data_IF_772393612331
#
_entry.id   IF_772393612331
#
_cell.length_a   1.000
_cell.length_b   1.000
_cell.length_c   1.000
_cell.angle_alpha   90.00
_cell.angle_beta   90.00
_cell.angle_gamma   90.00
#
_symmetry.space_group_name_H-M   'P 1'
#
loop_
_entity.id
_entity.type
_entity.pdbx_description
1 polymer ?
#
# COMPACT_ATOMS: atom_id res chain seq x y z
N UNK A 1 8.79 13.71 28.80
CA UNK A 1 8.77 13.25 27.13
C UNK A 1 9.78 12.30 26.46
N UNK A 2 9.39 11.15 26.45
CA UNK A 2 10.48 10.11 25.94
C UNK A 2 11.24 10.37 24.96
N UNK A 3 12.39 11.11 25.21
CA UNK A 3 13.44 11.08 24.15
C UNK A 3 13.96 9.42 23.46
N UNK A 4 12.75 9.13 22.66
CA UNK A 4 13.49 7.80 22.39
C UNK A 4 14.80 7.88 20.73
N UNK A 5 15.83 7.73 20.92
CA UNK A 5 16.83 7.86 19.96
C UNK A 5 16.27 7.38 18.69
N UNK A 6 15.99 7.68 17.90
CA UNK A 6 16.15 7.29 16.36
C UNK A 6 17.59 6.55 16.27
N UNK A 7 17.91 5.15 16.39
CA UNK A 7 18.79 4.29 16.22
C UNK A 7 19.79 4.81 14.89
N UNK A 8 20.86 5.05 15.14
CA UNK A 8 21.55 5.54 14.15
C UNK A 8 21.30 6.79 13.10
N UNK A 9 20.71 7.45 14.05
CA UNK A 9 20.50 8.87 12.94
C UNK A 9 21.38 9.44 12.33
N UNK A 10 22.85 9.42 12.14
CA UNK A 10 23.75 9.99 11.65
C UNK A 10 23.18 9.10 9.91
N UNK A 11 23.49 7.75 10.18
CA UNK A 11 23.36 7.44 9.18
C UNK A 11 22.18 7.26 8.39
N UNK A 12 20.69 7.41 8.90
CA UNK A 12 19.35 7.87 8.43
C UNK A 12 19.66 9.17 7.74
N UNK A 13 20.20 10.05 8.26
CA UNK A 13 20.28 11.46 7.73
C UNK A 13 20.91 11.90 6.36
N UNK A 14 22.60 10.73 6.34
CA UNK A 14 23.21 10.68 5.85
C UNK A 14 22.83 10.10 4.42
N UNK A 15 22.20 9.13 4.55
CA UNK A 15 21.30 8.22 3.32
C UNK A 15 20.25 9.33 2.81
N UNK A 16 19.60 9.63 3.47
CA UNK A 16 17.96 10.21 3.47
C UNK A 16 18.31 11.29 2.47
N UNK A 17 19.90 12.65 2.87
CA UNK A 17 20.24 13.75 2.49
C UNK A 17 20.75 13.78 0.90
N UNK A 18 21.62 12.27 0.68
CA UNK A 18 21.75 11.35 -0.30
C UNK A 18 20.84 11.77 -1.16
N UNK A 19 19.95 10.65 -0.28
CA UNK A 19 18.57 10.42 -1.51
C UNK A 19 17.95 11.67 -1.74
N UNK A 20 17.64 12.54 -1.19
CA UNK A 20 16.82 14.01 -1.19
C UNK A 20 17.67 14.88 -2.29
N UNK A 21 18.64 15.23 -2.34
CA UNK A 21 19.70 15.55 -3.92
C UNK A 21 19.36 15.02 -4.89
N UNK A 22 19.63 14.02 -4.79
CA UNK A 22 19.62 13.09 -6.03
C UNK A 22 18.63 12.75 -6.45
N UNK A 23 17.57 12.55 -6.10
CA UNK A 23 16.11 12.38 -6.60
C UNK A 23 15.54 13.97 -6.97
N UNK A 24 15.63 14.83 -6.19
CA UNK A 24 15.19 16.62 -6.31
C UNK A 24 15.69 17.17 -7.52
N UNK A 25 17.55 16.29 -7.54
CA UNK A 25 18.39 17.40 -8.83
C UNK A 25 18.04 16.23 -10.06
N UNK A 26 18.04 14.96 -9.88
CA UNK A 26 17.45 14.45 -11.26
C UNK A 26 16.06 14.86 -11.72
N UNK A 27 14.94 14.49 -10.90
CA UNK A 27 13.80 15.14 -11.34
C UNK A 27 13.72 16.29 -11.69
N UNK A 28 14.35 17.28 -11.08
CA UNK A 28 14.17 18.61 -11.68
C UNK A 28 14.77 18.59 -13.02
N UNK A 29 15.67 17.69 -13.46
CA UNK A 29 16.58 17.44 -14.85
C UNK A 29 15.35 17.28 -16.03
N UNK A 30 15.15 16.09 -15.30
CA UNK A 30 13.56 15.08 -16.04
C UNK A 30 12.46 15.95 -16.78
N UNK A 31 12.42 17.27 -15.83
CA UNK A 31 11.31 18.60 -15.74
C UNK A 31 11.68 19.51 -16.65
N UNK A 32 13.00 19.77 -16.78
CA UNK A 32 13.25 20.57 -17.14
C UNK A 32 14.05 20.24 -19.07
N UNK A 33 14.43 19.52 -19.07
CA UNK A 33 14.52 18.53 -20.43
C UNK A 33 13.63 17.19 -20.54
N UNK A 34 12.32 17.57 -20.96
CA UNK A 34 11.36 16.39 -20.91
C UNK A 34 11.56 15.66 -22.01
N UNK A 35 12.01 16.03 -22.85
CA UNK A 35 12.48 15.32 -24.46
C UNK A 35 13.72 15.38 -24.09
N UNK A 36 14.57 15.03 -23.83
CA UNK A 36 15.96 15.23 -23.63
C UNK A 36 16.23 16.41 -24.13
N UNK A 37 17.59 16.73 -24.13
CA UNK A 37 18.58 17.82 -25.22
C UNK A 37 19.95 18.65 -24.06
N UNK A 38 20.14 17.44 -22.98
CA UNK A 38 21.31 17.34 -22.62
C UNK A 38 21.80 16.01 -22.43
N UNK A 39 23.37 16.11 -22.20
CA UNK A 39 24.34 14.79 -22.69
C UNK A 39 23.93 13.70 -21.02
N UNK A 40 23.24 14.12 -19.67
CA UNK A 40 22.78 13.57 -19.07
C UNK A 40 21.44 13.05 -18.40
N UNK A 41 20.57 13.62 -19.69
CA UNK A 41 19.26 12.78 -20.11
C UNK A 41 19.28 11.53 -20.28
N UNK A 42 18.48 10.48 -20.10
CA UNK A 42 18.19 9.12 -20.90
C UNK A 42 17.48 9.34 -21.97
N UNK A 43 17.69 8.80 -23.48
CA UNK A 43 17.03 8.70 -24.32
C UNK A 43 15.43 8.50 -24.23
N UNK A 44 14.51 9.05 -24.94
CA UNK A 44 12.99 9.60 -25.12
C UNK A 44 12.48 7.92 -25.57
N UNK A 45 13.67 7.47 -26.24
CA UNK A 45 13.24 5.65 -26.86
C UNK A 45 12.69 5.07 -25.73
N UNK A 46 13.63 5.16 -24.09
CA UNK A 46 13.11 4.20 -23.15
C UNK A 46 11.35 4.37 -22.51
N UNK A 47 10.85 5.38 -23.46
CA UNK A 47 9.48 6.00 -22.78
C UNK A 47 8.62 5.04 -23.71
N UNK A 48 8.80 4.41 -24.84
CA UNK A 48 7.98 3.95 -25.59
C UNK A 48 7.43 2.78 -25.40
N UNK A 49 7.66 2.03 -24.53
CA UNK A 49 6.82 1.19 -23.71
C UNK A 49 5.70 1.85 -22.63
N UNK A 50 6.20 2.51 -22.04
CA UNK A 50 5.73 3.16 -21.20
C UNK A 50 4.26 4.62 -22.04
N UNK A 51 2.86 4.39 -20.61
CA UNK A 51 2.16 5.68 -20.85
C UNK A 51 2.95 6.82 -21.25
N UNK A 52 4.19 6.96 -20.63
CA UNK A 52 4.55 8.94 -20.61
C UNK A 52 4.61 8.86 -21.86
N UNK A 53 4.59 9.97 -22.88
CA UNK A 53 5.13 10.74 -24.07
C UNK A 53 6.14 11.55 -23.71
N UNK A 54 6.66 11.81 -22.29
CA UNK A 54 7.58 12.89 -22.08
C UNK A 54 8.16 12.16 -20.68
N UNK A 55 9.13 12.93 -19.87
CA UNK A 55 9.92 12.66 -18.91
C UNK A 55 9.34 13.57 -17.73
N UNK A 56 8.59 14.22 -18.08
CA UNK A 56 7.80 15.60 -17.07
C UNK A 56 7.20 14.70 -16.11
N UNK A 57 6.10 13.95 -16.48
CA UNK A 57 5.23 13.40 -15.15
C UNK A 57 6.29 12.58 -14.12
N UNK A 58 7.77 11.32 -15.06
CA UNK A 58 8.38 10.86 -14.09
C UNK A 58 9.12 11.70 -13.35
N UNK A 59 9.68 12.96 -13.91
CA UNK A 59 10.30 13.98 -13.28
C UNK A 59 9.45 14.82 -11.86
N UNK A 60 8.58 14.66 -12.51
CA UNK A 60 7.74 15.29 -10.87
C UNK A 60 7.62 14.17 -10.05
N UNK A 61 6.95 13.36 -10.35
CA UNK A 61 7.28 11.80 -9.55
C UNK A 61 8.47 11.93 -8.55
N UNK A 62 9.76 11.45 -9.32
CA UNK A 62 10.81 12.01 -9.02
C UNK A 62 11.16 12.78 -7.69
N UNK A 63 10.77 14.50 -8.49
CA UNK A 63 11.45 15.04 -7.68
C UNK A 63 10.64 15.34 -6.11
N UNK A 64 8.97 15.15 -6.03
CA UNK A 64 8.17 15.51 -5.39
C UNK A 64 8.06 14.31 -4.26
N UNK A 65 7.72 13.19 -5.28
CA UNK A 65 7.65 11.51 -4.52
C UNK A 65 8.71 10.83 -3.72
N UNK A 66 9.52 10.91 -4.27
CA UNK A 66 10.89 10.27 -3.95
C UNK A 66 11.61 11.22 -3.21
N UNK A 67 12.04 12.51 -3.67
CA UNK A 67 12.66 13.41 -3.16
C UNK A 67 11.92 13.85 -2.05
N UNK A 68 10.85 14.38 -2.24
CA UNK A 68 10.27 15.09 -1.18
C UNK A 68 9.96 14.37 0.01
N UNK A 69 9.84 12.90 0.11
CA UNK A 69 9.65 11.70 0.85
C UNK A 69 10.89 11.77 1.68
N UNK A 70 12.45 11.69 0.94
CA UNK A 70 13.54 11.96 1.36
C UNK A 70 14.07 13.15 2.15
N UNK A 71 13.39 14.42 1.86
CA UNK A 71 13.55 15.44 2.45
C UNK A 71 12.69 15.37 4.17
N UNK A 72 11.47 15.22 3.59
CA UNK A 72 10.68 14.82 5.11
C UNK A 72 11.54 13.85 6.21
N UNK A 73 12.14 13.03 5.64
CA UNK A 73 12.75 11.74 6.54
C UNK A 73 14.12 13.05 7.24
N UNK A 74 14.83 13.36 6.42
CA UNK A 74 15.54 14.44 6.64
C UNK A 74 15.21 15.19 7.93
N UNK A 75 14.31 16.10 7.34
CA UNK A 75 13.78 17.05 8.43
C UNK A 75 13.36 16.34 9.80
N UNK A 76 12.29 15.47 9.80
CA UNK A 76 11.72 14.99 10.62
C UNK A 76 12.84 14.18 11.22
N UNK A 77 13.81 13.54 11.22
CA UNK A 77 14.40 13.08 12.06
C UNK A 77 15.80 14.03 12.55
N UNK A 78 16.22 15.14 11.97
CA UNK A 78 16.60 16.45 12.07
C UNK A 78 16.14 17.19 13.70
N UNK A 79 15.07 16.97 13.56
CA UNK A 79 13.92 17.62 14.29
C UNK A 79 13.63 16.46 15.45
N UNK A 80 14.54 15.74 15.93
CA UNK A 80 13.81 14.66 16.25
C UNK A 80 12.48 14.47 16.15
N UNK A 81 12.20 14.31 15.83
CA UNK A 81 9.92 14.31 15.99
C UNK A 81 9.87 12.83 16.20
N UNK A 82 8.87 12.82 16.90
CA UNK A 82 7.95 11.07 16.51
C UNK A 82 7.74 10.64 15.44
N UNK A 83 7.54 11.25 14.42
CA UNK A 83 7.11 10.65 12.99
C UNK A 83 8.75 10.15 12.71
N UNK A 84 9.63 10.88 12.64
CA UNK A 84 10.90 10.46 12.41
C UNK A 84 11.03 9.09 11.82
N UNK A 85 11.01 8.11 12.50
CA UNK A 85 10.88 6.75 11.72
C UNK A 85 9.73 6.37 10.76
N UNK A 86 8.40 7.17 10.76
CA UNK A 86 8.04 6.98 9.60
C UNK A 86 8.11 7.35 8.65
N UNK A 87 8.72 8.44 8.48
CA UNK A 87 9.34 8.96 7.32
C UNK A 87 10.31 8.48 6.49
N UNK A 88 11.04 7.92 7.90
CA UNK A 88 12.45 7.13 7.24
C UNK A 88 11.53 5.85 6.27
N UNK A 89 10.73 5.09 6.78
CA UNK A 89 10.03 4.39 6.11
C UNK A 89 9.56 4.60 4.73
N UNK A 90 9.02 5.44 4.82
CA UNK A 90 8.19 6.00 3.92
C UNK A 90 9.41 6.93 2.51
N UNK A 91 10.82 7.53 2.95
CA UNK A 91 11.27 7.38 2.07
C UNK A 91 11.85 6.16 1.07
N UNK A 92 12.10 5.21 2.52
CA UNK A 92 12.97 3.87 1.93
C UNK A 92 12.18 3.29 1.01
N UNK A 93 10.51 3.37 1.27
CA UNK A 93 9.47 2.86 0.73
C UNK A 93 9.73 3.24 -0.43
N UNK A 94 9.39 4.78 -0.76
CA UNK A 94 8.84 5.38 -1.85
C UNK A 94 10.20 5.10 -3.15
N UNK A 95 11.41 5.35 -2.62
CA UNK A 95 12.56 4.95 -3.59
C UNK A 95 12.78 3.45 -3.67
N UNK A 96 12.66 2.56 -3.16
CA UNK A 96 12.07 1.35 -3.30
C UNK A 96 10.78 0.98 -4.30
N UNK A 97 9.80 1.43 -4.40
CA UNK A 97 8.55 0.91 -5.19
C UNK A 97 9.11 2.43 -6.43
N UNK A 98 9.78 2.82 -6.56
CA UNK A 98 10.44 3.91 -7.66
C UNK A 98 11.44 2.86 -8.71
N UNK A 99 12.03 2.72 -8.01
CA UNK A 99 12.78 1.66 -8.82
C UNK A 99 12.36 0.34 -9.25
N UNK A 100 11.74 -0.35 -8.16
CA UNK A 100 10.73 -1.45 -8.69
C UNK A 100 9.94 -0.95 -10.13
N UNK A 101 9.21 -0.17 -10.39
CA UNK A 101 8.66 0.96 -11.33
C UNK A 101 9.31 1.13 -12.25
N UNK A 102 10.31 1.64 -12.32
CA UNK A 102 11.41 2.33 -13.23
C UNK A 102 11.88 0.41 -14.07
N UNK A 103 12.29 -0.70 -13.44
CA UNK A 103 12.21 -2.23 -13.50
C UNK A 103 11.37 -2.41 -14.47
N UNK A 104 10.10 -2.67 -13.78
CA UNK A 104 8.84 -3.27 -14.72
C UNK A 104 8.58 -2.04 -15.80
N UNK A 105 8.76 -0.69 -16.09
CA UNK A 105 8.08 -0.42 -17.17
C UNK A 105 9.40 0.18 -18.41
N UNK A 106 10.74 0.07 -17.92
CA UNK A 106 11.63 0.38 -18.90
C UNK A 106 12.51 -0.87 -19.50
N UNK A 107 12.36 -2.31 -18.65
CA UNK A 107 12.79 -3.38 -18.79
C UNK A 107 14.34 -3.54 -19.52
N UNK A 108 14.71 -2.35 -18.65
CA UNK A 108 16.65 -1.85 -18.73
C UNK A 108 17.12 -2.12 -17.60
N UNK A 109 18.32 -2.97 -17.11
CA UNK A 109 18.97 -3.14 -15.63
C UNK A 109 20.52 -2.16 -16.12
N UNK A 110 20.00 -0.87 -15.11
CA UNK A 110 21.13 -0.22 -15.19
C UNK A 110 22.15 -0.23 -13.83
N UNK A 111 23.19 -0.16 -13.09
CA UNK A 111 23.64 -0.11 -12.29
C UNK A 111 23.13 0.57 -11.01
N UNK A 112 22.65 2.15 -11.53
CA UNK A 112 21.80 2.54 -10.44
C UNK A 112 20.68 2.49 -10.37
N UNK A 113 20.17 1.08 -10.92
CA UNK A 113 19.16 0.63 -10.02
C UNK A 113 19.29 -0.54 -8.85
N UNK A 114 20.48 -0.67 -8.56
CA UNK A 114 21.23 -1.62 -7.73
C UNK A 114 21.77 -0.80 -6.34
N UNK A 115 21.72 0.68 -7.11
CA UNK A 115 22.76 1.72 -5.98
C UNK A 115 21.50 2.27 -5.27
N UNK A 116 20.53 2.47 -5.85
CA UNK A 116 19.30 3.12 -5.51
C UNK A 116 18.68 2.48 -4.84
N UNK A 117 18.03 0.95 -5.51
CA UNK A 117 17.30 0.22 -4.97
C UNK A 117 18.04 -0.48 -3.54
N UNK A 118 19.60 -0.15 -3.14
CA UNK A 118 20.01 -0.76 -2.23
C UNK A 118 19.67 0.29 -1.11
N UNK A 119 19.84 1.37 -1.46
CA UNK A 119 19.26 3.40 -0.78
C UNK A 119 18.16 2.44 0.07
N UNK A 120 17.22 2.63 -1.00
CA UNK A 120 15.26 2.33 -0.76
C UNK A 120 15.33 1.39 0.34
N UNK A 121 16.56 0.03 0.01
CA UNK A 121 16.05 -0.92 1.20
C UNK A 121 16.76 -0.58 2.47
N UNK A 122 18.04 -0.24 2.25
CA UNK A 122 18.61 0.54 3.59
C UNK A 122 17.92 0.91 4.50
N UNK A 123 17.40 2.10 4.00
CA UNK A 123 16.35 3.14 4.92
C UNK A 123 15.22 2.90 5.02
N UNK A 124 14.95 1.91 4.37
CA UNK A 124 13.19 0.74 4.66
C UNK A 124 13.55 0.41 5.83
N UNK A 125 14.84 -1.25 5.85
CA UNK A 125 15.05 -1.59 6.80
C UNK A 125 15.94 -1.16 8.38
N UNK A 126 16.42 0.03 8.07
CA UNK A 126 16.87 0.83 8.97
C UNK A 126 15.25 1.99 9.57
N UNK A 127 14.70 1.90 9.29
CA UNK A 127 13.22 2.79 9.45
C UNK A 127 12.06 1.69 10.52
N UNK A 128 12.28 0.29 9.66
CA UNK A 128 11.33 -0.87 10.26
C UNK A 128 12.25 -1.09 11.81
N UNK A 129 13.77 -1.34 11.50
CA UNK A 129 14.29 -1.89 12.78
C UNK A 129 13.98 -0.98 13.81
N UNK A 130 14.19 0.06 13.70
CA UNK A 130 13.69 1.28 14.84
C UNK A 130 12.79 1.23 15.18
N UNK A 131 11.67 1.09 14.33
CA UNK A 131 10.59 1.30 14.73
C UNK A 131 10.19 -0.35 15.62
N UNK A 132 10.26 -1.32 15.41
CA UNK A 132 10.09 -2.72 16.15
C UNK A 132 10.66 -2.74 17.47
N UNK A 133 12.26 -1.83 17.38
CA UNK A 133 12.73 -2.04 18.72
C UNK A 133 12.42 -0.83 19.51
N UNK A 134 11.58 -0.12 19.34
CA UNK A 134 11.09 1.36 20.09
C UNK A 134 10.08 0.75 20.84
N UNK A 135 9.62 -0.70 20.20
CA UNK A 135 9.01 -1.24 21.66
C UNK A 135 6.90 -0.27 21.67
N UNK A 136 6.83 0.19 20.69
CA UNK A 136 6.04 1.52 20.90
C UNK A 136 4.76 0.95 19.80
N UNK A 137 3.31 0.60 20.70
CA UNK A 137 2.21 -0.21 19.96
C UNK A 137 1.84 0.55 18.51
N UNK A 138 2.38 1.69 18.77
CA UNK A 138 1.68 2.64 17.01
C UNK A 138 2.81 1.92 16.23
N UNK A 139 4.19 1.54 16.48
CA UNK A 139 4.81 1.35 15.69
C UNK A 139 4.60 -0.01 15.20
N UNK A 140 4.10 -1.27 16.29
CA UNK A 140 4.12 -2.83 16.01
C UNK A 140 2.73 -2.62 15.43
N UNK A 141 1.87 -2.09 15.82
CA UNK A 141 0.74 -1.61 15.04
C UNK A 141 1.02 -1.34 13.15
N UNK A 142 1.78 -0.48 13.37
CA UNK A 142 2.08 -0.14 11.53
C UNK A 142 2.56 -1.19 10.87
N UNK A 143 3.71 -1.94 11.42
CA UNK A 143 4.38 -2.80 10.77
C UNK A 143 3.57 -4.22 10.61
N UNK A 144 2.76 -4.49 11.93
CA UNK A 144 2.24 -5.95 11.85
C UNK A 144 0.46 -6.11 10.47
N UNK A 145 0.63 -4.29 10.68
CA UNK A 145 -1.30 -4.10 10.08
C UNK A 145 -0.63 -4.15 8.08
N UNK A 146 0.31 -3.67 8.39
CA UNK A 146 0.49 -3.66 7.10
C UNK A 146 1.38 -4.65 6.30
N UNK A 147 2.15 -5.88 7.52
CA UNK A 147 2.44 -6.86 6.55
C UNK A 147 1.16 -7.72 6.46
N UNK A 148 0.39 -7.96 7.44
CA UNK A 148 -0.82 -8.75 6.78
C UNK A 148 -1.72 -8.52 6.04
N UNK A 149 -2.10 -6.90 5.78
CA UNK A 149 -2.89 -6.25 4.98
C UNK A 149 -2.09 -6.46 3.74
N UNK A 150 -1.01 -6.46 3.26
CA UNK A 150 0.20 -6.28 1.88
C UNK A 150 -0.15 -7.86 1.40
N UNK A 151 -0.25 -8.77 2.63
CA UNK A 151 0.28 -10.55 2.72
C UNK A 151 -1.04 -10.85 2.10
N UNK A 152 -1.72 -10.18 2.95
CA UNK A 152 -3.57 -10.91 2.46
C UNK A 152 -4.01 -10.25 1.22
N UNK A 153 -3.48 -9.19 0.53
CA UNK A 153 -4.20 -8.56 -0.44
C UNK A 153 -3.47 -9.44 -1.78
N UNK A 154 -2.21 -9.31 -1.43
CA UNK A 154 -1.88 -10.15 -2.66
C UNK A 154 -2.24 -11.83 -2.78
N UNK A 155 -3.33 -12.24 -1.87
CA UNK A 155 -3.89 -13.43 -2.45
C UNK A 155 -5.03 -13.11 -3.91
N UNK A 156 -5.77 -12.27 -3.17
CA UNK A 156 -6.78 -11.95 -4.46
C UNK A 156 -6.25 -11.23 -6.02
N UNK A 157 -5.02 -10.71 -5.55
CA UNK A 157 -4.19 -10.00 -6.87
C UNK A 157 -3.55 -11.06 -7.72
N UNK A 158 -3.03 -12.14 -7.22
CA UNK A 158 -2.48 -13.46 -7.56
C UNK A 158 -3.39 -14.25 -8.37
N UNK A 159 -4.57 -14.77 -7.47
CA UNK A 159 -5.65 -15.29 -7.98
C UNK A 159 -6.50 -14.86 -9.30
N UNK A 160 -6.51 -13.25 -9.32
CA UNK A 160 -6.91 -12.38 -10.55
C UNK A 160 -5.79 -12.96 -11.62
N UNK A 161 -4.69 -12.62 -11.18
CA UNK A 161 -3.76 -12.73 -12.99
C UNK A 161 -3.48 -14.42 -12.85
N UNK A 162 -4.14 -14.91 -12.30
CA UNK A 162 -3.23 -16.36 -12.43
C UNK A 162 -4.91 -17.10 -13.06
N UNK A 163 -6.08 -16.63 -12.69
CA UNK A 163 -7.56 -17.02 -13.55
C UNK A 163 -7.47 -16.46 -15.06
N UNK A 164 -6.50 -15.03 -15.22
CA UNK A 164 -6.64 -14.69 -16.62
C UNK A 164 -5.71 -15.79 -17.69
N UNK A 165 -4.25 -16.08 -16.88
CA UNK A 165 -3.28 -16.68 -17.46
C UNK A 165 -4.07 -17.84 -17.39
N UNK A 166 -4.81 -18.64 -16.83
CA UNK A 166 -5.29 -20.49 -17.56
C UNK A 166 -6.66 -20.37 -18.41
N UNK A 167 -6.78 -18.93 -18.72
CA UNK A 167 -8.39 -18.96 -19.48
C UNK A 167 -9.40 -19.04 -18.98
N UNK A 168 -9.81 -18.82 -17.24
CA UNK A 168 -11.02 -19.64 -16.82
C UNK A 168 -11.82 -18.73 -17.19
N UNK A 169 -13.21 -19.12 -16.61
CA UNK A 169 -14.51 -18.65 -17.39
C UNK A 169 -14.90 -17.48 -16.15
N UNK A 170 -15.61 -16.63 -16.44
CA UNK A 170 -15.98 -15.20 -15.54
C UNK A 170 -16.39 -15.88 -13.99
N UNK A 171 -16.71 -17.13 -14.24
CA UNK A 171 -17.76 -17.47 -13.01
C UNK A 171 -16.74 -18.47 -12.05
N UNK A 172 -15.27 -19.07 -12.80
CA UNK A 172 -14.25 -19.28 -12.16
C UNK A 172 -13.53 -18.47 -11.32
N UNK A 173 -13.21 -17.23 -12.93
CA UNK A 173 -12.59 -16.55 -11.69
C UNK A 173 -13.39 -15.41 -10.40
N UNK A 174 -14.37 -15.66 -10.36
CA UNK A 174 -14.78 -14.69 -9.44
C UNK A 174 -14.72 -15.81 -7.69
N UNK A 175 -14.77 -16.91 -8.48
CA UNK A 175 -14.93 -18.06 -7.33
C UNK A 175 -13.73 -18.29 -6.66
N UNK A 176 -12.61 -18.19 -7.61
CA UNK A 176 -11.15 -18.12 -7.30
C UNK A 176 -10.64 -16.81 -5.94
N UNK A 177 -11.01 -15.83 -6.75
CA UNK A 177 -11.00 -14.39 -6.22
C UNK A 177 -11.81 -13.97 -4.96
N UNK A 178 -13.22 -14.53 -5.23
CA UNK A 178 -14.00 -14.42 -3.41
C UNK A 178 -13.32 -15.40 -2.43
N UNK A 179 -12.55 -16.59 -2.94
CA UNK A 179 -12.08 -17.45 -1.77
C UNK A 179 -11.06 -16.59 -1.62
N UNK A 180 -10.13 -16.26 -2.26
CA UNK A 180 -8.64 -15.53 -1.71
C UNK A 180 -8.95 -14.13 -0.86
N UNK A 181 -10.15 -13.72 -0.92
CA UNK A 181 -10.60 -12.65 -0.35
C UNK A 181 -10.79 -12.85 1.30
N UNK A 182 -11.45 -14.10 1.37
CA UNK A 182 -11.17 -15.12 2.63
C UNK A 182 -9.70 -15.04 3.40
N UNK A 183 -8.77 -14.96 2.78
CA UNK A 183 -7.41 -15.23 3.16
C UNK A 183 -6.94 -13.80 3.40
N UNK A 184 -7.31 -12.77 2.46
CA UNK A 184 -7.04 -11.56 2.58
C UNK A 184 -7.68 -10.91 4.20
N UNK A 185 -8.86 -11.63 4.23
CA UNK A 185 -9.34 -10.83 5.87
C UNK A 185 -9.13 -11.46 6.54
N UNK A 186 -8.58 -13.10 6.87
CA UNK A 186 -7.71 -13.56 8.08
C UNK A 186 -6.32 -12.92 8.16
N UNK A 187 -5.65 -12.86 7.00
CA UNK A 187 -3.98 -12.45 6.91
C UNK A 187 -4.20 -10.87 7.75
N UNK A 188 -5.09 -9.68 7.38
CA UNK A 188 -5.35 -8.61 7.96
C UNK A 188 -5.98 -8.62 9.61
N UNK A 189 -7.15 -9.19 9.27
CA UNK A 189 -7.50 -9.91 10.81
C UNK A 189 -6.09 -10.04 11.76
N UNK A 190 -5.29 -11.14 11.58
CA UNK A 190 -4.54 -11.35 12.43
C UNK A 190 -3.17 -10.21 12.85
N UNK A 191 -2.87 -9.58 11.55
CA UNK A 191 -1.91 -8.60 11.95
C UNK A 191 -2.95 -7.59 12.64
N UNK A 192 -4.08 -7.11 12.49
CA UNK A 192 -4.70 -6.35 13.98
C UNK A 192 -4.38 -7.20 14.85
N UNK A 193 -5.11 -8.45 14.64
CA UNK A 193 -5.05 -8.89 16.34
C UNK A 193 -3.62 -9.03 17.20
N UNK A 194 -2.75 -9.20 16.58
CA UNK A 194 -1.65 -9.48 16.99
C UNK A 194 -0.93 -8.29 17.67
N UNK A 195 -1.47 -6.70 17.22
CA UNK A 195 -1.31 -5.70 17.22
C UNK A 195 -2.00 -5.16 18.51
N UNK A 196 -3.12 -5.71 18.72
CA UNK A 196 -3.91 -4.89 19.41
C UNK A 196 -3.54 -4.66 20.94
N UNK A 197 -3.95 -3.22 21.33
CA UNK A 197 -3.63 -3.39 22.95
C UNK A 197 -4.64 -3.97 23.59
N UNK A 198 -5.26 -4.58 23.60
CA UNK A 198 -6.14 -5.20 24.22
C UNK A 198 -6.48 -6.90 23.74
N UNK A 199 -6.42 -7.60 24.67
CA UNK A 199 -6.12 -9.16 24.66
C UNK A 199 -7.62 -9.75 23.74
N UNK A 200 -7.62 -9.46 22.64
CA UNK A 200 -8.95 -9.92 21.74
C UNK A 200 -8.54 -11.71 21.87
N UNK A 201 -9.57 -12.30 21.51
CA UNK A 201 -9.48 -13.47 20.84
C UNK A 201 -8.89 -13.82 19.45
N UNK A 202 -7.48 -14.09 19.01
CA UNK A 202 -6.80 -13.02 17.58
C UNK A 202 -7.54 -14.54 16.90
N UNK A 203 -7.64 -15.68 16.78
CA UNK A 203 -8.81 -16.40 15.95
C UNK A 203 -10.11 -16.24 15.53
N UNK A 204 -10.85 -15.46 16.55
CA UNK A 204 -11.75 -15.01 16.42
C UNK A 204 -12.17 -13.73 15.68
N UNK A 205 -11.17 -13.02 15.88
CA UNK A 205 -11.32 -11.67 15.60
C UNK A 205 -11.13 -11.54 14.23
N UNK A 206 -9.31 -12.33 13.60
CA UNK A 206 -9.24 -12.76 12.12
C UNK A 206 -10.13 -13.77 11.88
N UNK A 207 -10.80 -14.99 12.13
CA UNK A 207 -12.29 -15.08 11.73
C UNK A 207 -13.50 -14.17 10.98
N UNK A 208 -13.45 -13.56 12.08
CA UNK A 208 -14.79 -12.24 11.86
C UNK A 208 -14.43 -11.52 10.58
N UNK A 209 -13.14 -11.04 10.84
CA UNK A 209 -12.42 -10.23 9.64
C UNK A 209 -12.43 -10.78 7.95
N UNK A 210 -12.08 -12.17 8.22
CA UNK A 210 -11.99 -13.28 6.94
C UNK A 210 -13.65 -13.18 6.61
N UNK A 211 -14.64 -13.68 7.29
CA UNK A 211 -15.85 -13.46 6.97
C UNK A 211 -16.66 -12.26 6.66
N UNK A 212 -15.85 -11.14 6.48
CA UNK A 212 -16.50 -9.29 6.00
C UNK A 212 -15.87 -9.63 5.30
N UNK A 213 -14.07 -9.77 5.02
CA UNK A 213 -13.78 -9.71 3.26
C UNK A 213 -14.40 -10.05 2.50
N UNK A 214 -14.33 -12.44 3.14
CA UNK A 214 -15.26 -12.77 1.84
C UNK A 214 -16.52 -12.27 1.38
N UNK A 215 -17.38 -11.71 2.57
CA UNK A 215 -18.32 -11.26 2.07
C UNK A 215 -18.54 -9.61 1.11
N UNK A 216 -17.59 -8.92 1.10
CA UNK A 216 -17.30 -7.80 0.29
C UNK A 216 -17.10 -8.58 -1.24
N UNK A 217 -15.65 -9.53 -1.09
CA UNK A 217 -15.20 -9.80 -2.33
C UNK A 217 -16.82 -10.59 -2.89
N UNK A 218 -17.05 -11.39 -2.45
CA UNK A 218 -18.15 -12.33 -2.53
C UNK A 218 -19.31 -11.03 -3.93
N UNK A 219 -19.49 -9.90 -2.65
CA UNK A 219 -20.17 -9.06 -3.11
C UNK A 219 -20.00 -8.08 -4.62
N UNK A 220 -18.90 -8.20 -4.26
CA UNK A 220 -17.58 -7.32 -5.86
C UNK A 220 -18.01 -8.26 -7.02
N UNK A 221 -17.52 -9.72 -6.72
CA UNK A 221 -17.11 -10.31 -7.89
C UNK A 221 -18.77 -10.86 -8.56
N UNK A 222 -20.07 -11.32 -7.67
CA UNK A 222 -21.33 -10.99 -8.18
C UNK A 222 -21.75 -9.93 -8.76
N UNK A 223 -21.53 -8.56 -8.81
CA UNK A 223 -21.76 -7.48 -9.31
C UNK A 223 -20.52 -7.40 -10.51
N UNK A 224 -19.27 -7.91 -10.66
CA UNK A 224 -18.88 -7.79 -11.83
C UNK A 224 -19.29 -8.97 -12.61
N UNK A 225 -19.88 -10.58 -12.76
CA UNK A 225 -20.28 -11.41 -13.37
C UNK A 225 -22.01 -10.67 -13.72
N UNK A 226 -22.17 -10.04 -13.04
CA UNK A 226 -23.60 -9.45 -13.25
C UNK A 226 -23.74 -7.85 -14.26
N UNK A 227 -22.30 -7.52 -14.20
CA UNK A 227 -21.98 -5.96 -15.03
C UNK A 227 -21.51 -6.65 -16.26
N UNK A 228 -20.85 -7.67 -16.51
CA UNK A 228 -20.14 -8.14 -17.75
C UNK A 228 -21.12 -8.62 -18.18
N UNK A 229 -22.70 -8.99 -18.19
CA UNK A 229 -23.43 -9.49 -19.31
C UNK A 229 -24.16 -8.65 -20.22
N UNK A 230 -24.01 -8.57 -21.70
CA UNK A 230 -24.20 -8.19 -22.77
C UNK A 230 -25.65 -7.37 -22.80
N UNK A 231 -26.30 -7.89 -21.78
CA UNK A 231 -28.24 -7.16 -22.03
C UNK A 231 -27.83 -6.61 -20.54
N UNK A 232 -26.75 -5.92 -19.62
CA UNK A 232 -27.25 -5.35 -18.31
C UNK A 232 -27.44 -3.93 -18.51
N UNK A 233 -28.22 -3.39 -18.12
CA UNK A 233 -28.84 -1.98 -17.93
C UNK A 233 -27.74 -1.38 -16.67
N UNK A 234 -27.14 -0.01 -17.47
CA UNK A 234 -26.20 0.50 -16.34
C UNK A 234 -26.92 1.35 -15.14
N UNK A 235 -28.26 1.31 -14.86
CA UNK A 235 -28.85 2.02 -14.16
C UNK A 235 -28.67 0.38 -13.11
N UNK A 236 -28.77 -0.45 -13.03
CA UNK A 236 -28.83 -1.82 -12.22
C UNK A 236 -27.23 -2.23 -11.84
N UNK A 237 -26.24 -1.60 -12.91
CA UNK A 237 -24.78 -1.63 -12.37
C UNK A 237 -24.45 -0.66 -11.78
N UNK A 238 -24.71 0.59 -11.93
CA UNK A 238 -24.33 1.53 -10.78
C UNK A 238 -25.55 1.58 -9.50
N UNK A 239 -26.73 0.99 -9.30
CA UNK A 239 -27.32 0.86 -8.13
C UNK A 239 -26.26 -0.49 -7.38
N UNK A 240 -25.81 -1.70 -8.08
CA UNK A 240 -25.65 -2.90 -7.77
C UNK A 240 -23.87 -2.45 -6.85
N UNK A 241 -23.56 -0.96 -7.80
CA UNK A 241 -22.08 -1.02 -7.28
C UNK A 241 -21.96 -0.25 -6.01
N UNK A 242 -23.16 0.80 -6.00
CA UNK A 242 -23.70 1.41 -4.78
C UNK A 242 -23.93 0.78 -3.81
N UNK A 243 -24.41 -0.49 -3.82
CA UNK A 243 -24.90 -1.38 -2.71
C UNK A 243 -23.37 -2.14 -2.40
N UNK A 244 -22.70 -2.42 -3.26
CA UNK A 244 -21.23 -3.23 -2.77
C UNK A 244 -20.40 -2.23 -2.02
N UNK A 245 -20.30 -1.05 -2.21
CA UNK A 245 -19.54 -0.18 -1.81
C UNK A 245 -20.29 0.23 -0.53
N UNK A 246 -21.25 0.00 0.08
CA UNK A 246 -21.45 0.11 1.11
C UNK A 246 -21.67 -0.85 1.58
N UNK A 247 -21.60 -2.04 1.10
CA UNK A 247 -21.01 -3.75 1.82
C UNK A 247 -19.61 -3.96 2.43
N UNK A 248 -18.66 -3.07 1.08
CA UNK A 248 -17.37 -2.87 1.01
C UNK A 248 -16.56 -1.80 2.53
N UNK A 249 -17.09 -0.83 3.01
CA UNK A 249 -17.27 0.13 3.71
C UNK A 249 -17.94 -0.91 5.07
N UNK A 250 -18.89 -1.43 5.67
CA UNK A 250 -19.17 -1.97 6.95
C UNK A 250 -19.38 -3.13 6.92
N UNK A 251 -18.66 -3.78 6.09
CA UNK A 251 -18.64 -5.61 6.24
C UNK A 251 -17.50 -5.76 7.43
N UNK A 252 -16.16 -5.45 7.44
CA UNK A 252 -14.99 -5.82 8.03
C UNK A 252 -15.20 -5.32 9.30
N UNK A 253 -15.78 -4.30 9.30
CA UNK A 253 -15.52 -3.34 10.78
C UNK A 253 -16.47 -3.72 11.42
N UNK A 254 -17.60 -4.19 10.42
CA UNK A 254 -19.01 -4.68 11.46
C UNK A 254 -18.33 -5.78 11.89
N UNK A 255 -18.01 -6.88 11.37
CA UNK A 255 -17.71 -7.95 11.41
C UNK A 255 -16.36 -7.85 12.88
N UNK A 256 -15.57 -7.13 12.93
CA UNK A 256 -14.69 -6.76 13.53
C UNK A 256 -15.23 -6.27 14.94
N UNK A 257 -15.83 -5.42 14.70
CA UNK A 257 -17.28 -4.77 15.98
C UNK A 257 -17.41 -6.02 17.32
N UNK A 258 -17.59 -6.93 16.32
CA UNK A 258 -18.65 -8.01 17.35
C UNK A 258 -17.28 -8.62 18.41
N UNK A 259 -16.05 -8.84 17.79
CA UNK A 259 -15.17 -9.26 19.31
C UNK A 259 -14.77 -7.91 19.73
N UNK A 260 -14.55 -6.67 19.28
CA UNK A 260 -14.35 -5.58 20.11
C UNK A 260 -15.21 -5.01 21.00
N UNK A 261 -16.51 -4.85 20.97
CA UNK A 261 -17.34 -4.58 21.71
C UNK A 261 -17.08 -5.62 23.17
N UNK A 262 -16.78 -6.59 23.26
CA UNK A 262 -16.59 -7.04 24.33
C UNK A 262 -15.53 -6.45 25.63
N UNK A 263 -14.17 -5.99 24.75
CA UNK A 263 -13.53 -5.07 25.07
C UNK A 263 -13.42 -3.53 25.20
N UNK A 264 -14.24 -2.76 25.04
CA UNK A 264 -14.48 -1.12 25.22
C UNK A 264 -16.34 -0.81 24.76
N UNK A 265 -16.52 0.09 25.67
CA UNK A 265 -18.13 0.47 25.62
C UNK A 265 -18.74 1.36 24.15
N UNK A 266 -17.44 1.97 23.27
CA UNK A 266 -17.71 2.30 22.17
C UNK A 266 -17.13 1.84 21.36
N UNK A 267 -17.09 0.81 21.11
CA UNK A 267 -16.04 -0.22 19.80
C UNK A 267 -16.65 0.04 18.95
N UNK A 268 -17.96 0.56 18.46
CA UNK A 268 -18.95 0.20 17.42
C UNK A 268 -18.13 1.81 16.50
N UNK A 269 -17.50 2.86 16.91
CA UNK A 269 -16.88 3.97 16.74
C UNK A 269 -15.67 3.14 15.42
N UNK A 270 -14.88 2.29 15.72
CA UNK A 270 -14.31 1.47 14.69
C UNK A 270 -14.67 0.51 13.89
N UNK A 271 -16.06 1.05 13.24
CA UNK A 271 -17.04 0.76 11.62
C UNK A 271 -16.37 2.15 11.01
N UNK A 272 -16.73 3.41 11.54
CA UNK A 272 -16.57 4.11 10.53
C UNK A 272 -14.92 4.87 10.36
N UNK A 273 -14.07 4.54 11.57
CA UNK A 273 -12.97 4.58 11.25
C UNK A 273 -11.82 3.29 10.13
N UNK A 274 -12.31 2.06 10.10
CA UNK A 274 -12.14 1.16 9.25
C UNK A 274 -12.93 1.35 7.75
N UNK A 275 -13.83 2.09 7.70
CA UNK A 275 -14.62 2.74 6.40
C UNK A 275 -13.73 3.58 5.58
N UNK A 276 -13.37 4.81 6.55
CA UNK A 276 -12.74 5.77 6.15
C UNK A 276 -11.29 5.27 5.64
N UNK A 277 -10.25 4.07 6.23
CA UNK A 277 -9.27 3.34 5.82
C UNK A 277 -9.19 3.22 4.58
N UNK A 278 -10.59 2.28 4.29
CA UNK A 278 -11.13 1.66 3.11
C UNK A 278 -10.96 2.70 2.02
N UNK A 279 -11.59 3.83 2.36
CA UNK A 279 -11.97 5.00 1.34
C UNK A 279 -10.57 5.62 1.19
N UNK A 280 -9.75 5.86 1.53
CA UNK A 280 -8.50 6.44 1.23
C UNK A 280 -7.62 5.48 1.29
N UNK A 281 -7.46 4.57 1.44
CA UNK A 281 -6.29 3.65 0.77
C UNK A 281 -7.13 3.18 -0.38
N UNK A 282 -7.15 2.40 -0.61
CA UNK A 282 -8.11 1.60 -1.46
C UNK A 282 -8.05 2.04 -2.82
N UNK A 283 -8.25 3.03 -3.42
CA UNK A 283 -7.59 3.92 -4.88
C UNK A 283 -5.87 3.62 -5.13
N UNK A 284 -5.51 3.56 -3.93
CA UNK A 284 -4.12 3.70 -4.50
C UNK A 284 -3.32 2.13 -4.54
N UNK A 285 -4.39 1.28 -4.60
CA UNK A 285 -4.24 -0.19 -5.21
C UNK A 285 -4.08 -0.40 -6.47
N UNK A 286 -4.82 0.29 -7.24
CA UNK A 286 -5.54 0.82 -8.44
C UNK A 286 -4.56 1.95 -9.10
N UNK A 287 -3.39 2.40 -8.52
CA UNK A 287 -2.04 3.14 -9.36
C UNK A 287 -1.43 3.27 -9.81
N UNK A 288 -1.09 1.23 -10.37
CA UNK A 288 -0.69 0.71 -11.35
C UNK A 288 -1.44 0.72 -12.87
N UNK A 289 -2.82 0.76 -12.21
CA UNK A 289 -3.78 0.57 -13.51
C UNK A 289 -3.55 0.92 -14.76
N UNK A 290 -3.36 2.36 -15.04
CA UNK A 290 -2.65 2.91 -16.14
C UNK A 290 -1.58 2.46 -16.89
N UNK A 291 -0.68 2.08 -16.05
CA UNK A 291 0.64 1.80 -16.34
C UNK A 291 0.91 -0.24 -16.81
N UNK A 292 -0.38 -0.74 -16.89
CA UNK A 292 0.02 -1.90 -17.00
C UNK A 292 -1.03 -2.46 -18.15
N UNK A 293 -1.19 -2.92 -18.52
CA UNK A 293 -1.41 -3.97 -19.97
C UNK A 293 -1.49 -5.16 -19.82
N UNK A 294 -1.98 -5.82 -21.10
CA UNK A 294 -2.24 -7.69 -21.29
C UNK A 294 -0.80 -7.90 -21.98
N UNK A 295 0.11 -6.77 -22.28
CA UNK A 295 1.63 -7.36 -22.55
C UNK A 295 2.76 -6.99 -21.84
N UNK A 296 2.18 -7.11 -20.39
CA UNK A 296 3.16 -6.61 -19.41
C UNK A 296 3.26 -7.64 -18.89
N UNK A 297 4.68 -8.51 -18.64
CA UNK A 297 5.26 -9.43 -18.30
C UNK A 297 4.29 -9.66 -16.73
N UNK A 298 4.21 -10.97 -16.08
CA UNK A 298 4.07 -11.48 -15.25
C UNK A 298 4.67 -10.94 -13.75
N UNK A 299 6.07 -11.03 -14.28
CA UNK A 299 6.91 -10.07 -12.78
C UNK A 299 6.73 -9.02 -12.61
N UNK A 300 6.60 -8.01 -13.82
CA UNK A 300 6.17 -6.50 -13.95
C UNK A 300 4.66 -6.34 -12.73
N UNK A 301 3.84 -7.42 -13.47
CA UNK A 301 2.44 -7.48 -12.72
C UNK A 301 2.44 -7.45 -11.37
N UNK A 302 2.87 -8.59 -10.77
CA UNK A 302 2.68 -8.86 -9.55
C UNK A 302 3.79 -7.43 -8.54
N UNK A 303 5.24 -7.23 -9.28
CA UNK A 303 5.86 -6.39 -8.33
C UNK A 303 4.88 -4.84 -8.50
N UNK A 304 4.33 -4.22 -9.89
CA UNK A 304 3.69 -3.08 -9.62
C UNK A 304 2.09 -3.08 -8.65
N UNK A 305 1.67 -4.44 -9.14
CA UNK A 305 0.03 -4.47 -8.46
C UNK A 305 0.56 -4.44 -6.89
N UNK A 306 1.56 -5.21 -6.13
CA UNK A 306 2.44 -5.58 -5.44
C UNK A 306 2.59 -3.98 -4.19
N UNK A 307 3.41 -3.19 -5.52
CA UNK A 307 3.74 -2.16 -4.86
C UNK A 307 2.53 -0.90 -4.31
N UNK A 308 1.36 -1.01 -4.73
CA UNK A 308 0.27 0.37 -4.84
C UNK A 308 0.18 -0.37 -3.73
N UNK A 309 -0.47 -2.46 -3.83
CA UNK A 309 -1.39 -2.69 -2.30
C UNK A 309 -0.16 -2.44 -1.27
N UNK A 310 0.93 -2.46 -1.13
CA UNK A 310 1.88 -2.10 -0.33
C UNK A 310 1.56 -0.43 0.16
N UNK A 311 1.44 0.67 -0.49
CA UNK A 311 1.08 1.84 -0.17
C UNK A 311 0.03 1.97 0.45
N UNK A 312 -1.01 0.92 0.03
CA UNK A 312 -2.65 1.10 0.43
C UNK A 312 -2.51 0.60 1.91
N UNK A 313 -1.61 -0.66 2.28
CA UNK A 313 -1.82 -1.29 3.41
C UNK A 313 -0.89 -0.33 4.09
N UNK A 314 -0.27 0.51 3.90
CA UNK A 314 0.91 0.97 4.80
C UNK A 314 -0.25 2.26 5.62
N UNK A 315 -1.00 3.09 4.61
CA UNK A 315 -2.20 3.90 4.90
C UNK A 315 -3.02 3.74 5.07
N UNK A 316 -3.84 2.35 5.17
CA UNK A 316 -4.61 1.31 6.18
C UNK A 316 -3.99 1.43 7.50
N UNK A 317 -2.82 1.15 7.60
CA UNK A 317 -2.40 0.70 9.51
C UNK A 317 -2.24 2.10 9.65
N UNK A 318 -2.25 2.94 9.23
CA UNK A 318 -1.64 4.70 9.52
C UNK A 318 -3.17 5.18 10.11
N UNK A 319 -4.23 4.98 9.54
CA UNK A 319 -5.42 5.15 9.76
C UNK A 319 -6.39 4.18 10.93
N UNK A 320 -5.91 3.06 10.58
CA UNK A 320 -7.02 2.69 11.62
C UNK A 320 -6.42 2.32 12.85
N UNK A 321 -4.78 2.57 12.96
CA UNK A 321 -4.10 3.06 14.42
C UNK A 321 -4.38 4.07 15.08
N UNK A 322 -5.16 5.13 14.22
CA UNK A 322 -5.99 6.91 14.76
C UNK A 322 -7.03 6.05 14.97
N UNK A 323 -7.87 5.38 14.79
CA UNK A 323 -9.37 4.41 15.15
C UNK A 323 -8.41 3.59 16.33
N UNK A 324 -8.00 2.77 16.24
CA UNK A 324 -7.38 2.39 17.50
C UNK A 324 -7.33 2.93 18.46
N UNK A 325 -6.48 3.85 18.57
CA UNK A 325 -6.09 4.40 19.54
C UNK A 325 -7.53 5.81 20.60
N UNK A 326 -8.33 5.70 19.88
CA UNK A 326 -9.99 6.44 19.82
C UNK A 326 -10.63 5.33 20.55
N UNK A 327 -10.73 4.51 20.08
CA UNK A 327 -11.93 3.37 20.36
C UNK A 327 -11.46 2.37 21.42
N UNK A 328 -10.17 1.86 21.51
CA UNK A 328 -9.66 1.34 22.84
C UNK A 328 -8.76 1.82 23.89
N UNK A 329 -9.64 1.70 24.92
CA UNK A 329 -8.99 2.55 26.12
C UNK A 329 -7.60 1.94 26.12
N UNK A 330 -6.52 2.88 26.87
CA UNK A 330 -4.84 2.38 27.26
C UNK A 330 -4.69 2.09 25.96
N UNK A 331 -5.03 2.44 24.64
CA UNK A 331 -3.65 2.53 23.48
C UNK A 331 -2.90 3.61 23.07
N UNK A 332 -3.15 4.66 23.71
CA UNK A 332 -2.05 5.96 24.26
C UNK A 332 -0.78 5.57 24.55
#
# INVERSE_FOLDING_TARGET
MENHPVPRRRLIVALALFSAISAVAGGIELVVFPHGGNQFMPPVALLERTPFRSFLVPGLLLALVVGGASVGAVALTLRRSPAALDATILAGGALTVWIVAELALLWELHWLHGVYGGLGLALLGLGLAGAWRSGQRRHRWRILVTAGEFLGYMAPALAGIASAQLALSDAQQAVAVTLAGFVEGLALGLGQALALPVPVRRWRYAGLTSLGAGAVWASVMTMMLAAGRDDAPVWLVAVAGCLVAVVGLVAIGGAQWLELRRHAPRAWRWIPWTALAWTVALPLSFAPGPLVDESTPIGAHVLLWGSGGLLMAFVMAQITWRGARRVIPGAA
#
